data_IF_750555788514
#
_entry.id   IF_750555788514
#
_cell.length_a   1.000
_cell.length_b   1.000
_cell.length_c   1.000
_cell.angle_alpha   90.00
_cell.angle_beta   90.00
_cell.angle_gamma   90.00
#
_symmetry.space_group_name_H-M   'P 1'
#
loop_
_entity.id
_entity.type
_entity.pdbx_description
1 polymer ?
#
# COMPACT_ATOMS: atom_id res chain seq x y z
N UNK A 1 -2.16 -10.04 14.25
CA UNK A 1 -1.01 -11.37 13.67
C UNK A 1 -1.36 -12.32 14.73
N UNK A 2 -0.97 -12.30 16.00
CA UNK A 2 -0.88 -13.64 16.91
C UNK A 2 -2.84 -14.27 17.29
N UNK A 3 -3.25 -13.42 16.92
CA UNK A 3 -5.09 -13.62 17.58
C UNK A 3 -5.76 -13.73 16.84
N UNK A 4 -6.16 -14.34 15.16
CA UNK A 4 -6.95 -14.03 14.27
C UNK A 4 -8.14 -14.32 14.81
N UNK A 5 -8.36 -15.65 15.50
CA UNK A 5 -9.64 -16.28 15.47
C UNK A 5 -10.28 -15.49 16.99
N UNK A 6 -9.36 -14.58 17.58
CA UNK A 6 -10.38 -13.62 18.58
C UNK A 6 -11.06 -12.24 18.13
N UNK A 7 -9.86 -11.91 17.11
CA UNK A 7 -10.13 -10.54 15.97
C UNK A 7 -11.54 -11.21 15.43
N UNK A 8 -11.26 -12.50 14.75
CA UNK A 8 -13.01 -12.93 13.58
C UNK A 8 -14.17 -13.17 14.91
N UNK A 9 -13.78 -13.65 15.88
CA UNK A 9 -14.96 -13.57 16.78
C UNK A 9 -15.48 -12.47 17.15
N UNK A 10 -14.66 -11.44 17.29
CA UNK A 10 -14.91 -10.17 18.08
C UNK A 10 -15.76 -9.31 16.58
N UNK A 11 -15.75 -9.86 15.23
CA UNK A 11 -16.59 -9.37 13.89
C UNK A 11 -17.71 -10.08 13.92
N UNK A 12 -17.93 -11.45 14.16
CA UNK A 12 -18.73 -12.20 14.00
C UNK A 12 -20.23 -11.68 13.31
N UNK A 13 -20.37 -10.21 15.08
CA UNK A 13 -21.58 -9.91 14.65
C UNK A 13 -21.89 -8.56 14.56
N UNK A 14 -20.62 -8.22 13.88
CA UNK A 14 -20.95 -6.33 13.58
C UNK A 14 -22.06 -6.14 12.43
N UNK A 15 -22.68 -5.91 12.76
CA UNK A 15 -23.91 -4.99 11.82
C UNK A 15 -23.67 -3.89 11.01
N UNK A 16 -24.33 -3.61 9.58
CA UNK A 16 -23.83 -2.13 9.11
C UNK A 16 -24.96 -1.65 9.74
N UNK A 17 -24.24 -0.65 10.29
CA UNK A 17 -25.14 0.43 10.99
C UNK A 17 -24.29 1.63 11.36
N UNK A 18 -24.73 2.58 10.97
CA UNK A 18 -23.82 4.05 11.20
C UNK A 18 -23.53 4.03 12.02
N UNK A 19 -24.37 3.84 13.43
CA UNK A 19 -24.87 4.26 14.80
C UNK A 19 -23.73 3.36 14.89
N UNK A 20 -23.21 2.41 15.32
CA UNK A 20 -22.29 1.35 15.56
C UNK A 20 -20.76 1.31 15.27
N UNK A 21 -20.44 2.13 13.73
CA UNK A 21 -19.72 2.90 12.58
C UNK A 21 -19.21 4.03 13.59
N UNK A 22 -19.88 4.81 14.03
CA UNK A 22 -19.45 6.10 14.62
C UNK A 22 -19.28 5.84 16.27
N UNK A 23 -20.12 4.58 16.90
CA UNK A 23 -19.05 4.38 18.29
C UNK A 23 -17.48 3.68 18.76
N UNK A 24 -17.60 2.88 17.38
CA UNK A 24 -16.30 2.03 16.83
C UNK A 24 -15.58 3.07 16.59
N UNK A 25 -15.86 4.14 16.01
CA UNK A 25 -14.84 5.43 15.72
C UNK A 25 -14.59 6.51 16.59
N UNK A 26 -15.61 6.25 17.42
CA UNK A 26 -14.98 6.81 18.72
C UNK A 26 -14.16 6.64 19.95
N UNK A 27 -14.85 5.01 19.62
CA UNK A 27 -14.10 4.18 20.97
C UNK A 27 -12.47 4.25 20.30
N UNK A 28 -12.43 4.59 19.08
CA UNK A 28 -10.72 4.30 18.28
C UNK A 28 -9.52 5.30 19.47
N UNK A 29 -10.56 6.49 19.61
CA UNK A 29 -9.79 7.43 19.95
C UNK A 29 -9.70 7.30 21.66
N UNK A 30 -10.03 5.69 22.66
CA UNK A 30 -10.02 5.83 23.72
C UNK A 30 -8.42 5.33 23.92
N UNK A 31 -8.16 5.45 24.81
CA UNK A 31 -6.53 4.78 25.87
C UNK A 31 -6.34 3.70 26.45
N UNK A 32 -7.70 3.47 26.86
CA UNK A 32 -8.16 2.27 27.40
C UNK A 32 -9.31 0.81 26.72
N UNK A 33 -8.51 0.15 26.07
CA UNK A 33 -8.73 -0.68 25.22
C UNK A 33 -7.82 -1.85 25.23
N UNK A 34 -8.88 -3.17 25.01
CA UNK A 34 -7.65 -4.37 24.56
C UNK A 34 -7.13 -4.07 23.69
N UNK A 35 -6.01 -4.97 23.01
CA UNK A 35 -5.46 -4.92 21.42
C UNK A 35 -6.64 -5.21 20.52
N UNK A 36 -7.01 -6.85 21.13
CA UNK A 36 -8.36 -7.04 19.93
C UNK A 36 -9.67 -6.27 20.15
N UNK A 37 -10.19 -5.85 20.90
CA UNK A 37 -11.31 -4.70 20.82
C UNK A 37 -10.66 -3.38 19.73
N UNK A 38 -9.55 -3.24 20.22
CA UNK A 38 -9.01 -1.69 18.99
C UNK A 38 -8.96 -2.21 17.40
N UNK A 39 -8.28 -3.76 16.83
CA UNK A 39 -8.39 -4.01 16.39
C UNK A 39 -9.78 -4.27 15.55
N UNK A 40 -10.33 -5.35 16.27
CA UNK A 40 -11.74 -5.07 15.54
C UNK A 40 -12.58 -3.90 15.08
N UNK A 41 -12.57 -2.78 16.41
CA UNK A 41 -13.05 -1.52 15.86
C UNK A 41 -12.43 -0.87 14.62
N UNK A 42 -11.23 -0.74 14.50
CA UNK A 42 -10.50 -0.07 13.20
C UNK A 42 -10.80 -1.05 11.87
N UNK A 43 -11.14 -2.47 12.07
CA UNK A 43 -11.38 -3.13 10.94
C UNK A 43 -12.47 -3.01 10.68
N UNK A 44 -13.42 -2.79 11.49
CA UNK A 44 -14.79 -2.28 11.29
C UNK A 44 -15.00 -1.03 10.72
N UNK A 45 -14.38 -0.30 11.08
CA UNK A 45 -14.48 1.49 11.03
C UNK A 45 -13.93 1.38 9.36
N UNK A 46 -12.84 0.71 9.04
CA UNK A 46 -12.23 0.94 7.90
C UNK A 46 -13.09 0.41 6.47
N UNK A 47 -13.62 -0.93 6.63
CA UNK A 47 -14.58 -1.66 5.82
C UNK A 47 -16.02 -0.83 5.91
N UNK A 48 -16.61 -0.07 7.16
CA UNK A 48 -17.88 0.23 6.35
C UNK A 48 -17.32 1.87 6.13
N UNK A 49 -16.16 2.18 6.37
CA UNK A 49 -15.95 3.80 5.44
C UNK A 49 -16.37 3.78 4.31
N UNK A 50 -16.57 5.01 3.61
CA UNK A 50 -16.65 5.33 2.72
C UNK A 50 -15.26 5.52 1.94
N UNK A 51 -14.51 4.79 0.68
CA UNK A 51 -13.22 4.86 0.49
C UNK A 51 -11.93 4.63 1.12
N UNK A 52 -12.63 3.97 2.27
CA UNK A 52 -11.96 3.86 3.81
C UNK A 52 -10.89 4.38 4.56
N UNK A 53 -11.24 5.56 4.08
CA UNK A 53 -11.01 7.14 5.03
C UNK A 53 -11.07 7.19 6.02
N UNK A 54 -11.82 6.45 6.80
CA UNK A 54 -12.00 6.19 8.40
C UNK A 54 -13.00 7.55 9.17
N UNK A 55 -13.86 8.38 7.99
CA UNK A 55 -14.46 9.71 8.37
C UNK A 55 -15.82 9.70 7.91
N UNK A 56 -16.43 8.38 7.26
CA UNK A 56 -17.50 9.07 6.63
C UNK A 56 -18.20 7.72 6.85
N UNK A 57 -19.11 6.78 7.23
CA UNK A 57 -20.02 5.62 6.94
C UNK A 57 -20.37 5.90 5.25
N UNK A 58 -20.37 4.22 4.80
CA UNK A 58 -20.60 3.80 3.63
C UNK A 58 -22.27 3.60 3.41
N UNK A 59 -22.78 3.73 2.28
CA UNK A 59 -24.31 3.36 2.96
C UNK A 59 -24.36 2.18 2.38
N UNK A 60 -23.66 1.55 1.40
CA UNK A 60 -24.12 0.14 1.19
C UNK A 60 -23.03 -0.96 1.96
N UNK A 61 -23.89 -1.58 2.20
CA UNK A 61 -23.54 -3.36 2.99
C UNK A 61 -22.40 -3.54 2.56
N UNK A 62 -21.12 -4.03 3.72
CA UNK A 62 -20.12 -4.54 3.45
C UNK A 62 -20.41 -6.00 4.32
N UNK A 63 -20.02 -6.97 3.42
CA UNK A 63 -19.97 -8.43 3.84
C UNK A 63 -18.99 -8.91 4.58
N UNK A 64 -19.39 -8.62 6.02
CA UNK A 64 -17.94 -8.96 7.03
C UNK A 64 -17.69 -10.24 6.96
N UNK A 65 -18.38 -11.20 6.42
CA UNK A 65 -17.77 -12.71 6.58
C UNK A 65 -16.73 -13.13 5.53
N UNK A 66 -17.55 -12.38 4.15
CA UNK A 66 -16.29 -12.93 2.94
C UNK A 66 -14.86 -12.15 2.98
N UNK A 67 -14.79 -11.30 4.53
CA UNK A 67 -13.50 -11.33 4.84
C UNK A 67 -12.83 -12.00 5.92
N UNK A 68 -13.20 -12.86 6.74
CA UNK A 68 -12.61 -13.78 7.54
C UNK A 68 -11.67 -15.04 6.98
N UNK A 69 -11.57 -15.36 5.36
CA UNK A 69 -10.58 -15.98 5.45
C UNK A 69 -9.08 -15.33 4.95
N UNK A 70 -9.44 -13.68 4.75
CA UNK A 70 -8.15 -12.75 4.32
C UNK A 70 -7.63 -12.69 5.68
N UNK A 71 -8.62 -12.59 6.53
CA UNK A 71 -7.52 -12.35 7.93
C UNK A 71 -6.82 -13.66 8.34
N UNK A 72 -7.10 -14.59 7.81
CA UNK A 72 -6.13 -16.13 8.20
C UNK A 72 -5.40 -15.89 7.61
N UNK A 73 -5.54 -15.47 6.18
CA UNK A 73 -4.09 -15.88 5.14
C UNK A 73 -3.40 -14.89 5.68
N UNK A 74 -3.99 -13.60 5.76
CA UNK A 74 -3.01 -12.37 6.48
C UNK A 74 -2.37 -12.57 7.77
N UNK A 75 -2.90 -13.51 8.90
CA UNK A 75 -1.89 -14.23 9.46
C UNK A 75 -0.92 -14.75 9.31
N UNK A 76 -1.56 -16.09 8.53
CA UNK A 76 -0.14 -17.18 7.75
C UNK A 76 0.75 -16.01 7.07
N UNK A 77 0.52 -15.30 6.70
CA UNK A 77 1.71 -14.18 5.69
C UNK A 77 2.68 -13.08 6.30
N UNK A 78 1.75 -13.06 7.18
CA UNK A 78 2.59 -12.42 8.74
C UNK A 78 3.29 -12.94 9.40
N UNK A 79 3.63 -14.14 9.58
CA UNK A 79 4.68 -15.18 10.11
C UNK A 79 5.73 -14.80 10.28
N UNK A 80 6.55 -14.53 9.51
CA UNK A 80 8.03 -14.21 8.54
C UNK A 80 7.70 -12.45 8.76
N UNK A 81 6.87 -11.80 8.80
CA UNK A 81 6.92 -10.71 8.87
C UNK A 81 7.30 -9.42 10.08
N UNK A 82 8.46 -8.78 10.35
CA UNK A 82 9.00 -7.49 11.18
C UNK A 82 8.02 -6.40 10.95
N UNK A 83 6.93 -6.03 11.79
CA UNK A 83 6.46 -4.91 11.52
C UNK A 83 6.84 -3.85 12.94
N UNK A 84 7.36 -2.93 12.18
CA UNK A 84 8.00 -1.73 12.72
C UNK A 84 7.00 -0.13 12.97
N UNK A 85 7.49 0.57 14.10
CA UNK A 85 6.22 1.76 14.04
C UNK A 85 7.61 2.40 14.35
N UNK A 86 8.75 2.95 13.41
CA UNK A 86 9.46 3.97 13.56
C UNK A 86 9.45 5.11 12.57
N UNK A 87 10.56 6.41 12.92
CA UNK A 87 10.91 6.93 12.15
C UNK A 87 11.65 6.75 10.56
N UNK A 88 11.32 6.64 10.32
CA UNK A 88 12.24 6.03 8.74
C UNK A 88 13.56 6.39 8.15
N UNK A 89 13.67 7.51 8.95
CA UNK A 89 15.39 7.41 8.46
C UNK A 89 16.02 6.32 10.02
N UNK A 90 15.51 6.56 10.79
CA UNK A 90 15.80 4.99 11.92
C UNK A 90 15.82 4.01 11.86
N UNK A 91 14.75 3.62 10.86
CA UNK A 91 14.62 2.32 10.64
C UNK A 91 15.62 1.71 8.73
N UNK A 92 15.64 3.31 8.24
CA UNK A 92 16.46 2.62 6.82
C UNK A 92 17.99 2.64 7.25
N UNK A 93 18.13 3.40 8.54
CA UNK A 93 19.47 3.19 9.52
C UNK A 93 19.75 1.68 9.74
N UNK A 94 19.00 1.31 10.28
CA UNK A 94 18.90 -0.22 10.97
C UNK A 94 18.65 -1.03 9.92
N UNK A 95 18.28 -1.33 8.79
CA UNK A 95 18.18 -2.09 8.10
C UNK A 95 19.00 -2.23 7.11
N UNK A 96 20.07 -1.15 6.80
CA UNK A 96 20.68 -1.17 5.51
C UNK A 96 22.01 -1.43 5.02
N UNK A 97 21.57 -3.02 4.37
CA UNK A 97 22.83 -3.75 3.93
C UNK A 97 23.04 -3.74 2.78
N UNK A 98 24.29 -4.05 1.84
CA UNK A 98 24.14 -4.21 0.30
C UNK A 98 23.52 -4.78 0.07
N UNK A 99 22.94 -5.85 0.45
CA UNK A 99 21.82 -7.05 0.27
C UNK A 99 20.54 -6.55 0.37
N UNK A 100 20.06 -5.42 1.08
CA UNK A 100 18.79 -4.80 1.41
C UNK A 100 17.87 -4.05 0.11
N UNK A 101 16.80 -4.65 0.34
CA UNK A 101 16.09 -3.44 -0.69
C UNK A 101 15.00 -2.66 -0.26
N UNK A 102 14.93 -1.65 -0.81
CA UNK A 102 13.43 -0.51 0.10
C UNK A 102 12.61 -0.39 -0.67
N UNK A 103 11.52 -0.91 -0.85
CA UNK A 103 10.30 0.12 -1.39
C UNK A 103 9.60 1.21 0.05
N UNK A 104 9.80 1.85 -1.00
CA UNK A 104 9.47 3.08 -0.08
C UNK A 104 8.26 4.15 -1.02
N UNK A 105 7.00 4.17 -0.36
CA UNK A 105 5.88 4.64 -0.33
C UNK A 105 5.39 5.76 0.08
N UNK A 106 5.51 7.06 0.27
CA UNK A 106 5.50 8.06 1.48
C UNK A 106 4.22 8.67 1.25
N UNK A 107 3.56 9.57 2.01
CA UNK A 107 2.57 10.58 1.66
C UNK A 107 3.22 11.49 0.24
N UNK A 108 2.32 11.73 -0.72
CA UNK A 108 2.72 11.93 -2.03
C UNK A 108 2.84 13.39 -1.74
N UNK A 109 3.61 14.74 -2.29
CA UNK A 109 3.79 15.67 -1.78
C UNK A 109 2.61 16.28 -2.47
N UNK A 110 2.18 17.55 -2.15
CA UNK A 110 0.87 18.52 -2.55
C UNK A 110 -0.50 17.24 -2.10
N UNK A 111 0.13 16.48 -1.23
CA UNK A 111 -1.48 15.85 -1.23
C UNK A 111 -1.44 14.73 0.58
N UNK A 112 -0.45 15.27 1.21
CA UNK A 112 -0.49 15.58 2.79
C UNK A 112 -1.50 15.43 3.60
N UNK A 113 -2.69 16.32 2.83
CA UNK A 113 -4.07 16.71 3.67
C UNK A 113 -4.76 15.43 3.82
N UNK A 114 -4.77 14.59 2.50
CA UNK A 114 -5.16 13.46 2.86
C UNK A 114 -5.13 12.35 3.80
N UNK A 115 -4.27 12.76 4.76
CA UNK A 115 -3.13 11.60 5.30
C UNK A 115 -3.43 12.16 6.67
N UNK A 116 -4.33 11.84 7.45
CA UNK A 116 -5.09 12.01 9.05
C UNK A 116 -4.15 11.76 9.99
N UNK A 117 -3.27 11.05 9.74
CA UNK A 117 -3.10 10.11 10.89
C UNK A 117 -1.25 10.22 11.05
N UNK A 118 -0.87 11.29 10.32
CA UNK A 118 0.48 11.39 9.98
C UNK A 118 1.38 12.35 11.51
N UNK A 119 0.86 13.16 12.56
CA UNK A 119 0.90 13.52 13.45
C UNK A 119 0.40 15.18 13.07
N UNK A 120 0.38 16.50 13.89
CA UNK A 120 -0.20 17.74 13.99
C UNK A 120 0.44 18.37 12.86
N UNK A 121 2.01 17.88 12.16
CA UNK A 121 2.28 18.91 11.05
C UNK A 121 2.78 18.07 9.87
N UNK A 122 1.70 16.76 10.08
CA UNK A 122 1.70 16.02 8.74
C UNK A 122 3.29 15.49 8.36
N UNK A 123 3.43 15.14 6.89
CA UNK A 123 4.76 14.54 5.96
C UNK A 123 4.68 15.63 5.60
N UNK A 124 6.14 16.83 5.80
CA UNK A 124 6.11 17.37 5.23
C UNK A 124 7.46 18.28 4.03
N UNK A 125 7.41 19.06 3.46
CA UNK A 125 8.88 19.23 2.20
C UNK A 125 10.01 18.63 3.25
N UNK A 126 10.40 19.09 4.48
CA UNK A 126 10.96 19.22 4.96
C UNK A 126 11.38 17.40 5.19
N UNK A 127 10.71 16.67 5.26
CA UNK A 127 10.51 15.13 5.72
C UNK A 127 10.42 14.29 4.27
N UNK A 128 10.05 14.80 2.90
CA UNK A 128 11.14 14.63 1.75
C UNK A 128 12.48 14.32 1.30
N UNK A 129 12.90 15.70 1.50
CA UNK A 129 14.13 15.72 2.11
C UNK A 129 14.85 14.96 3.32
N UNK A 130 14.21 14.88 3.95
CA UNK A 130 14.98 14.03 4.80
C UNK A 130 14.95 13.03 4.25
N UNK A 131 13.95 11.95 3.24
CA UNK A 131 14.07 10.86 3.15
C UNK A 131 14.71 10.74 1.86
N UNK A 132 14.60 11.51 0.50
CA UNK A 132 15.98 11.69 0.00
C UNK A 132 17.32 11.39 0.61
N UNK A 133 17.61 12.15 1.34
CA UNK A 133 18.94 12.45 2.32
C UNK A 133 19.53 10.71 2.56
N UNK A 134 18.58 10.12 2.79
CA UNK A 134 18.32 8.96 3.79
C UNK A 134 18.99 7.91 2.81
N UNK A 135 18.29 8.09 1.36
CA UNK A 135 18.20 6.98 0.76
C UNK A 135 19.62 7.17 -0.42
N UNK A 136 19.91 8.46 -0.42
CA UNK A 136 21.16 9.01 -0.96
C UNK A 136 22.21 8.14 -0.03
N UNK A 137 22.18 7.69 1.04
CA UNK A 137 23.63 7.18 1.21
C UNK A 137 23.38 5.60 1.65
N UNK A 138 22.43 5.13 1.72
CA UNK A 138 22.17 3.10 1.09
C UNK A 138 23.15 2.89 0.67
N UNK A 139 23.84 1.69 1.13
CA UNK A 139 24.45 0.30 0.41
C UNK A 139 23.84 -0.12 -0.19
N UNK A 140 22.23 -0.21 -0.05
CA UNK A 140 21.80 -1.26 -0.52
C UNK A 140 20.61 -0.85 -1.67
N UNK A 141 19.75 -1.12 -2.36
CA UNK A 141 18.72 -0.78 -3.16
C UNK A 141 17.64 -0.10 -2.68
N UNK A 142 16.79 0.99 -3.23
CA UNK A 142 15.72 1.22 -2.85
C UNK A 142 15.21 1.65 -4.29
N UNK A 143 13.34 1.35 -4.36
CA UNK A 143 12.42 1.56 -5.47
C UNK A 143 11.46 2.85 -4.49
N UNK A 144 11.14 4.09 -5.22
CA UNK A 144 10.29 4.59 -4.46
C UNK A 144 9.18 5.28 -5.57
N UNK A 145 7.74 5.54 -5.03
CA UNK A 145 6.92 5.94 -5.87
C UNK A 145 6.41 7.01 -5.26
N UNK A 146 6.11 8.11 -6.15
CA UNK A 146 5.72 9.38 -6.06
C UNK A 146 4.62 9.92 -7.08
N UNK A 147 4.02 10.69 -7.22
CA UNK A 147 3.12 11.80 -8.22
C UNK A 147 4.52 12.45 -8.78
N UNK A 148 3.93 13.01 -9.75
CA UNK A 148 4.88 13.64 -10.78
C UNK A 148 4.46 14.99 -10.24
N UNK A 149 5.73 15.38 -9.83
CA UNK A 149 5.46 16.71 -9.41
C UNK A 149 7.37 17.37 -9.66
N UNK A 150 7.60 18.51 -9.79
CA UNK A 150 8.30 19.38 -10.30
C UNK A 150 9.41 19.14 -8.96
N UNK A 151 8.62 19.36 -7.60
CA UNK A 151 9.65 19.45 -6.55
C UNK A 151 10.54 18.37 -6.30
N UNK A 152 9.71 16.86 -6.66
CA UNK A 152 10.06 15.57 -5.84
C UNK A 152 10.80 15.25 -7.74
N UNK A 153 10.96 15.71 -8.45
CA UNK A 153 11.90 15.54 -9.52
C UNK A 153 13.56 16.58 -9.94
N UNK A 154 12.76 17.87 -9.07
CA UNK A 154 14.03 18.56 -8.25
C UNK A 154 15.00 17.71 -7.57
N UNK A 155 14.29 16.99 -6.04
CA UNK A 155 14.80 16.59 -5.40
C UNK A 155 15.89 15.33 -5.88
N UNK A 156 15.54 14.15 -7.06
CA UNK A 156 16.21 13.57 -7.59
C UNK A 156 16.46 13.28 -8.35
N UNK A 157 16.94 14.48 -9.03
CA UNK A 157 17.60 14.88 -10.25
C UNK A 157 18.76 14.60 -10.30
N UNK A 158 19.92 13.22 -10.38
CA UNK A 158 20.80 13.46 -10.06
C UNK A 158 21.40 12.18 -11.41
N UNK A 159 22.48 11.79 -11.46
CA UNK A 159 23.07 10.84 -12.36
C UNK A 159 23.43 9.53 -11.96
N UNK A 160 23.02 9.34 -10.57
CA UNK A 160 22.74 7.81 -10.37
C UNK A 160 21.28 7.39 -9.87
N UNK A 161 20.66 8.44 -10.35
CA UNK A 161 19.25 7.79 -10.05
C UNK A 161 18.15 8.15 -10.99
N UNK A 162 17.39 6.73 -11.22
CA UNK A 162 16.58 6.31 -12.69
C UNK A 162 15.22 6.83 -12.21
N UNK A 163 15.06 8.10 -12.86
CA UNK A 163 13.40 8.57 -13.09
C UNK A 163 13.15 7.80 -13.93
N UNK A 164 11.78 7.40 -13.55
CA UNK A 164 10.62 6.32 -14.81
C UNK A 164 9.36 7.11 -14.36
N UNK A 165 8.80 7.59 -15.74
CA UNK A 165 7.28 7.94 -15.53
C UNK A 165 6.49 6.78 -15.85
N UNK A 166 5.42 6.59 -15.14
CA UNK A 166 4.17 5.83 -15.15
C UNK A 166 2.68 6.28 -14.72
N UNK A 167 1.86 5.72 -15.30
CA UNK A 167 0.55 6.24 -15.16
C UNK A 167 -0.23 5.46 -14.04
N UNK A 168 -0.91 5.79 -13.06
CA UNK A 168 -1.81 4.76 -12.49
C UNK A 168 -3.72 5.61 -13.07
N UNK A 169 -4.70 4.79 -13.03
CA UNK A 169 -5.71 4.89 -12.86
C UNK A 169 -6.42 5.17 -11.61
N UNK A 170 -7.29 6.44 -11.21
CA UNK A 170 -7.09 6.73 -9.87
C UNK A 170 -8.91 5.66 -9.78
N UNK A 171 -9.14 4.57 -8.96
CA UNK A 171 -10.24 4.06 -9.01
C UNK A 171 -11.13 4.72 -7.84
N UNK A 172 -10.85 5.72 -7.19
CA UNK A 172 -11.89 6.57 -6.40
C UNK A 172 -12.33 7.32 -7.25
N UNK A 173 -11.68 8.49 -8.27
CA UNK A 173 -12.46 9.29 -9.25
C UNK A 173 -13.29 8.21 -10.51
N UNK A 174 -12.48 6.84 -10.60
CA UNK A 174 -13.26 6.10 -11.93
C UNK A 174 -15.01 6.31 -11.98
N UNK A 175 -15.51 6.15 -10.25
CA UNK A 175 -16.49 6.24 -10.44
C UNK A 175 -17.66 8.26 -10.59
N UNK A 176 -16.97 8.66 -11.11
CA UNK A 176 -17.57 10.20 -11.31
C UNK A 176 -16.68 10.67 -12.54
N UNK A 177 -15.58 10.02 -13.44
CA UNK A 177 -14.47 10.44 -14.04
C UNK A 177 -13.94 9.30 -14.49
N UNK A 178 -14.33 8.57 -15.59
CA UNK A 178 -13.88 7.34 -16.19
C UNK A 178 -12.56 7.84 -17.14
N UNK A 179 -11.21 7.32 -16.41
CA UNK A 179 -9.98 7.29 -16.97
C UNK A 179 -9.09 8.56 -16.83
N UNK A 180 -9.67 9.08 -15.65
CA UNK A 180 -8.31 10.37 -14.74
C UNK A 180 -7.49 9.33 -14.68
N UNK A 181 -5.97 9.81 -15.42
CA UNK A 181 -5.00 9.18 -15.49
C UNK A 181 -3.81 10.20 -14.23
N UNK A 182 -3.35 9.48 -13.80
CA UNK A 182 -2.08 10.02 -12.40
C UNK A 182 -0.93 10.15 -12.98
N UNK A 183 -0.38 11.05 -13.25
CA UNK A 183 1.54 10.94 -13.53
C UNK A 183 2.04 10.56 -12.22
N UNK A 184 2.88 9.07 -12.13
CA UNK A 184 3.36 9.30 -11.34
C UNK A 184 4.88 8.98 -11.78
N UNK A 185 5.82 9.30 -10.98
CA UNK A 185 6.93 8.42 -10.67
C UNK A 185 7.85 7.58 -9.78
N UNK A 186 8.21 6.40 -10.94
CA UNK A 186 9.19 5.38 -10.22
C UNK A 186 10.29 5.99 -10.45
N UNK A 187 11.03 5.70 -8.59
CA UNK A 187 12.70 6.40 -8.78
C UNK A 187 13.45 5.39 -8.09
N UNK A 188 14.43 5.02 -8.69
CA UNK A 188 15.56 3.88 -8.21
C UNK A 188 16.77 4.59 -8.35
N UNK A 189 17.34 3.40 -7.26
CA UNK A 189 19.13 3.86 -7.67
C UNK A 189 19.55 3.08 -8.10
N UNK A 190 19.24 2.52 -9.07
CA UNK A 190 19.38 0.92 -10.21
C UNK A 190 18.62 0.79 -11.36
N UNK A 191 19.36 0.28 -12.14
CA UNK A 191 18.22 0.49 -13.87
C UNK A 191 17.25 -0.99 -13.71
N UNK A 192 16.31 -0.48 -13.53
CA UNK A 192 14.93 -1.34 -13.12
C UNK A 192 14.98 -2.57 -14.34
N UNK A 193 15.33 -1.94 -15.36
CA UNK A 193 15.09 -2.93 -16.60
C UNK A 193 16.13 -3.66 -17.15
N UNK A 194 17.26 -3.39 -16.29
CA UNK A 194 18.36 -4.17 -16.69
C UNK A 194 18.34 -5.79 -16.52
N UNK A 195 17.50 -6.16 -15.37
CA UNK A 195 16.87 -7.38 -15.62
C UNK A 195 16.58 -8.00 -16.97
N UNK A 196 15.37 -7.19 -17.68
CA UNK A 196 14.69 -7.58 -19.13
C UNK A 196 15.63 -7.93 -20.08
N UNK A 197 17.19 -7.19 -19.93
CA UNK A 197 17.94 -6.88 -21.20
C UNK A 197 18.96 -8.22 -20.58
N UNK A 198 19.13 -8.81 -19.69
CA UNK A 198 19.90 -9.85 -19.48
C UNK A 198 19.26 -11.60 -19.31
N UNK A 199 17.92 -11.09 -19.05
CA UNK A 199 17.63 -12.52 -18.70
C UNK A 199 16.82 -12.67 -20.48
N UNK A 200 16.98 -14.41 -20.67
CA UNK A 200 15.83 -14.88 -21.72
C UNK A 200 14.79 -14.73 -21.94
N UNK A 201 14.03 -14.47 -22.72
CA UNK A 201 12.56 -14.07 -22.73
C UNK A 201 12.28 -15.36 -21.99
N UNK A 202 11.42 -14.92 -20.79
CA UNK A 202 10.89 -16.15 -20.44
C UNK A 202 9.47 -16.52 -21.43
N UNK A 203 9.48 -17.90 -21.71
CA UNK A 203 8.49 -17.70 -22.10
C UNK A 203 6.92 -18.49 -21.21
N UNK A 204 6.59 -17.41 -21.63
CA UNK A 204 4.89 -17.61 -20.73
C UNK A 204 4.66 -18.95 -21.48
N UNK A 205 4.39 -19.70 -20.26
CA UNK A 205 3.29 -20.87 -20.13
C UNK A 205 2.16 -20.24 -21.22
N UNK A 206 1.53 -19.50 -21.57
CA UNK A 206 0.49 -19.40 -22.13
C UNK A 206 0.94 -18.58 -23.81
N UNK A 207 2.13 -18.40 -23.95
CA UNK A 207 2.42 -18.07 -25.27
C UNK A 207 2.25 -19.35 -26.44
N UNK A 208 1.60 -20.29 -25.89
CA UNK A 208 1.56 -21.28 -27.13
C UNK A 208 0.31 -21.17 -27.98
N UNK A 209 0.39 -20.89 -29.04
CA UNK A 209 -0.55 -20.58 -30.24
C UNK A 209 -1.72 -21.66 -29.67
N UNK A 210 -2.98 -21.29 -29.65
CA UNK A 210 -4.14 -22.11 -29.06
C UNK A 210 -4.45 -21.78 -30.94
N UNK A 211 -4.33 -22.55 -31.47
CA UNK A 211 -4.33 -22.83 -32.84
C UNK A 211 -3.59 -23.93 -33.64
N UNK A 212 -4.33 -24.76 -33.53
CA UNK A 212 -4.68 -26.23 -33.96
C UNK A 212 -4.42 -27.65 -33.35
N UNK A 213 -5.63 -27.60 -32.92
CA UNK A 213 -5.84 -29.06 -32.67
C UNK A 213 -7.42 -29.45 -32.53
N UNK A 214 -8.22 -28.63 -33.53
CA UNK A 214 -9.43 -29.38 -33.79
C UNK A 214 -9.87 -29.46 -35.29
N UNK A 215 -9.05 -30.14 -36.25
CA UNK A 215 -9.22 -30.65 -37.52
C UNK A 215 -8.35 -31.77 -38.01
N UNK A 216 -8.47 -33.36 -36.71
CA UNK A 216 -8.80 -34.81 -37.48
C UNK A 216 -9.36 -35.70 -36.34
N UNK A 217 -10.28 -35.75 -36.65
CA UNK A 217 -11.40 -36.62 -36.10
C UNK A 217 -12.42 -36.71 -36.98
N UNK A 218 -12.81 -36.78 -37.88
CA UNK A 218 -13.63 -37.33 -38.94
C UNK A 218 -13.06 -38.38 -40.27
N UNK A 219 -12.71 -39.57 -39.71
CA UNK A 219 -13.01 -40.66 -41.22
C UNK A 219 -13.18 -41.89 -39.92
#
# INVERSE_FOLDING_TARGET
RDKPDLLINALKYVLNSREDFERARLALRRKRTTDIQRAAWFYQVIRQSYAAALTSFASQPHDMWSNFPLIEQAHRRLADVVVENQDFQTLIRHYDRPVTFFYCDPPYHATEGYYQNIGEDGFTERDHIRLRDALMRIQGKFLLSYNDDAFIRGLYDQPSIYLMETTRINNIKQRYDNGCQFPELIIANYDPQERNRTMPSQMTLFDGNGGDLLERTSK
#
